data_IF_574094202403
#
_entry.id   IF_574094202403
#
_cell.length_a   1.000
_cell.length_b   1.000
_cell.length_c   1.000
_cell.angle_alpha   90.00
_cell.angle_beta   90.00
_cell.angle_gamma   90.00
#
_symmetry.space_group_name_H-M   'P 1'
#
loop_
_entity.id
_entity.type
_entity.pdbx_description
1 polymer ?
#
# COMPACT_ATOMS: atom_id res chain seq x y z
N UNK A 1 -20.70 -4.71 -5.62
CA UNK A 1 -19.28 -4.67 -6.69
C UNK A 1 -18.60 -3.62 -5.52
N UNK A 2 -17.66 -4.18 -5.17
CA UNK A 2 -16.28 -3.68 -4.28
C UNK A 2 -15.50 -2.05 -4.76
N UNK A 3 -15.63 -1.41 -4.06
CA UNK A 3 -14.74 0.09 -4.54
C UNK A 3 -13.27 -0.70 -5.36
N UNK A 4 -12.69 -1.45 -4.52
CA UNK A 4 -11.43 -1.91 -4.49
C UNK A 4 -11.55 -2.66 -6.48
N UNK A 5 -12.57 -3.09 -6.87
CA UNK A 5 -12.91 -3.60 -7.68
C UNK A 5 -13.11 -2.84 -9.13
N UNK A 6 -14.30 -1.65 -8.31
CA UNK A 6 -14.50 -0.55 -9.42
C UNK A 6 -13.26 0.07 -10.10
N UNK A 7 -12.58 0.21 -9.02
CA UNK A 7 -11.35 1.26 -9.05
C UNK A 7 -9.68 0.37 -9.92
N UNK A 8 -9.79 -1.06 -9.53
CA UNK A 8 -8.84 -1.52 -9.87
C UNK A 8 -9.30 -1.74 -11.46
N UNK A 9 -10.74 -2.28 -12.10
CA UNK A 9 -10.94 -2.26 -13.28
C UNK A 9 -10.78 -1.39 -14.60
N UNK A 10 -11.36 -0.19 -13.83
CA UNK A 10 -11.01 0.95 -14.70
C UNK A 10 -10.25 1.87 -14.62
N UNK A 11 -9.03 1.27 -14.27
CA UNK A 11 -7.74 2.06 -13.76
C UNK A 11 -7.42 1.38 -15.35
N UNK A 12 -7.11 -0.48 -15.01
CA UNK A 12 -6.94 -1.33 -15.82
C UNK A 12 -7.32 -1.27 -17.58
N UNK A 13 -8.25 -1.01 -17.66
CA UNK A 13 -9.37 -0.59 -18.59
C UNK A 13 -8.41 0.66 -19.56
N UNK A 14 -8.45 1.73 -18.44
CA UNK A 14 -7.97 3.05 -19.45
C UNK A 14 -6.20 2.76 -19.27
N UNK A 15 -5.66 2.30 -18.94
CA UNK A 15 -3.81 1.58 -18.85
C UNK A 15 -4.01 1.06 -20.32
N UNK A 16 -4.80 0.09 -20.49
CA UNK A 16 -4.77 -0.83 -21.53
C UNK A 16 -5.26 -0.18 -22.99
N UNK A 17 -6.35 1.26 -22.90
CA UNK A 17 -7.00 1.68 -24.00
C UNK A 17 -6.30 2.54 -24.58
N UNK A 18 -6.05 3.57 -23.00
CA UNK A 18 -5.48 5.05 -23.92
C UNK A 18 -4.01 4.84 -22.77
N UNK A 19 -3.39 4.21 -22.28
CA UNK A 19 -2.00 4.09 -21.39
C UNK A 19 -1.13 4.37 -22.85
N UNK A 20 0.28 4.79 -22.30
CA UNK A 20 1.23 5.18 -23.26
C UNK A 20 2.25 3.73 -23.10
N UNK A 21 2.56 3.20 -24.32
CA UNK A 21 3.40 2.04 -24.49
C UNK A 21 4.77 2.89 -23.87
N UNK A 22 5.57 2.12 -23.15
CA UNK A 22 7.00 1.93 -23.00
C UNK A 22 7.84 0.79 -23.55
N UNK A 23 8.14 0.88 -24.71
CA UNK A 23 8.94 -0.07 -25.94
C UNK A 23 10.26 -0.05 -26.14
N UNK A 24 10.69 0.50 -25.66
CA UNK A 24 12.47 1.51 -26.22
C UNK A 24 13.21 1.76 -24.80
N UNK A 25 14.20 1.91 -25.42
CA UNK A 25 14.96 2.87 -24.34
C UNK A 25 15.56 2.07 -22.98
N UNK A 26 16.38 2.63 -22.41
CA UNK A 26 16.82 1.53 -20.75
C UNK A 26 15.81 1.63 -19.25
N UNK A 27 15.36 0.54 -19.48
CA UNK A 27 13.98 0.65 -18.45
C UNK A 27 15.13 -0.54 -17.16
N UNK A 28 14.76 0.00 -15.67
CA UNK A 28 15.46 -0.41 -14.73
C UNK A 28 15.14 -1.95 -14.68
N UNK A 29 14.10 -2.23 -14.71
CA UNK A 29 13.21 -3.87 -14.36
C UNK A 29 13.20 -4.26 -15.30
N UNK A 30 13.76 -6.04 -14.75
CA UNK A 30 14.02 -6.72 -15.72
C UNK A 30 13.39 -7.92 -15.53
N UNK A 31 12.80 -8.55 -16.20
CA UNK A 31 12.47 -10.39 -16.00
C UNK A 31 13.49 -11.52 -16.04
N UNK A 32 12.89 -12.37 -15.43
CA UNK A 32 13.75 -13.38 -14.92
C UNK A 32 14.74 -13.81 -16.12
N UNK A 33 14.52 -13.87 -16.91
CA UNK A 33 15.36 -14.12 -18.42
C UNK A 33 16.35 -13.23 -18.59
N UNK A 34 16.47 -12.32 -18.21
CA UNK A 34 17.38 -11.00 -18.17
C UNK A 34 17.23 -10.19 -19.43
N UNK A 35 15.60 -10.36 -19.69
CA UNK A 35 15.23 -9.22 -20.51
C UNK A 35 14.19 -8.38 -19.93
N UNK A 36 14.65 -7.19 -20.90
CA UNK A 36 13.67 -6.00 -20.10
C UNK A 36 12.78 -5.91 -20.09
N UNK A 37 12.22 -5.19 -18.75
CA UNK A 37 10.31 -5.37 -18.51
C UNK A 37 9.87 -4.36 -18.65
N UNK A 38 9.07 -3.90 -20.24
CA UNK A 38 8.48 -2.77 -20.77
C UNK A 38 7.01 -3.23 -19.85
N UNK A 39 6.34 -1.83 -20.33
CA UNK A 39 5.21 -0.81 -19.53
C UNK A 39 4.36 -0.29 -20.42
N UNK A 40 2.87 -0.81 -20.39
CA UNK A 40 1.97 0.62 -20.53
C UNK A 40 1.50 1.16 -19.54
N UNK A 41 1.69 2.01 -19.58
CA UNK A 41 1.39 2.95 -18.14
C UNK A 41 0.21 4.35 -18.74
N UNK A 42 -0.34 4.90 -17.36
CA UNK A 42 -1.27 5.91 -17.10
C UNK A 42 -0.58 6.88 -16.38
N UNK A 43 -0.58 8.27 -16.20
CA UNK A 43 0.51 9.34 -15.54
C UNK A 43 -0.68 9.75 -14.50
N UNK A 44 -0.72 10.21 -13.71
CA UNK A 44 -1.48 10.73 -12.74
C UNK A 44 -2.98 10.51 -12.02
N UNK A 45 -2.84 8.92 -11.67
CA UNK A 45 -4.72 8.18 -11.70
C UNK A 45 -4.75 8.57 -10.15
N UNK A 46 -6.04 8.74 -9.93
CA UNK A 46 -6.56 8.96 -8.50
C UNK A 46 -7.84 8.35 -8.01
N UNK A 47 -7.38 7.54 -6.87
CA UNK A 47 -8.87 6.51 -6.69
C UNK A 47 -9.27 7.06 -5.12
N UNK A 48 -10.67 6.50 -4.92
CA UNK A 48 -11.05 7.03 -3.80
C UNK A 48 -11.98 5.67 -3.31
N UNK A 49 -11.61 5.34 -1.77
CA UNK A 49 -12.18 4.82 -1.23
C UNK A 49 -12.66 5.20 -0.04
N UNK A 50 -14.40 5.25 0.46
CA UNK A 50 -14.92 5.55 1.54
C UNK A 50 -14.75 4.44 2.62
N UNK A 51 -14.01 4.21 3.29
CA UNK A 51 -13.72 3.39 4.24
C UNK A 51 -14.85 3.51 4.98
N UNK A 52 -16.08 4.52 5.23
CA UNK A 52 -17.22 5.03 5.96
C UNK A 52 -18.06 3.99 5.14
N UNK A 53 -18.22 3.29 4.48
CA UNK A 53 -18.98 2.11 3.76
C UNK A 53 -18.41 0.81 3.85
N UNK A 54 -17.33 0.41 3.13
CA UNK A 54 -16.70 -0.59 3.17
C UNK A 54 -14.82 -0.59 2.84
N UNK A 55 -14.24 -1.97 2.97
CA UNK A 55 -13.27 -2.08 3.06
C UNK A 55 -12.71 -2.30 1.62
N UNK A 56 -12.12 -1.75 0.96
CA UNK A 56 -11.71 -1.63 -0.50
C UNK A 56 -10.73 -3.20 -0.35
N UNK A 57 -11.24 -4.41 -0.34
CA UNK A 57 -11.06 -5.53 -0.77
C UNK A 57 -11.03 -5.90 -2.69
N UNK A 58 -9.94 -6.27 -2.78
CA UNK A 58 -10.46 -6.98 -4.36
C UNK A 58 -10.93 -8.31 -4.08
N UNK A 59 -12.19 -8.54 -5.43
CA UNK A 59 -13.18 -9.70 -5.01
C UNK A 59 -12.76 -10.34 -6.50
N UNK A 60 -12.37 -9.65 -7.42
CA UNK A 60 -12.13 -10.65 -8.94
C UNK A 60 -10.48 -11.53 -8.54
N UNK A 61 -10.43 -11.70 -7.78
CA UNK A 61 -8.95 -12.39 -7.29
C UNK A 61 -8.85 -12.20 -6.05
N UNK A 62 -8.28 -13.50 -4.80
CA UNK A 62 -8.06 -13.76 -3.40
C UNK A 62 -7.48 -12.66 -3.10
N UNK A 63 -7.52 -11.96 -2.51
CA UNK A 63 -5.63 -11.09 -1.82
C UNK A 63 -6.05 -11.51 -0.11
N UNK A 64 -4.71 -11.63 0.45
CA UNK A 64 -4.86 -12.17 1.87
C UNK A 64 -4.46 -11.16 2.47
N UNK A 65 -5.66 -10.48 3.29
CA UNK A 65 -5.35 -8.98 3.92
C UNK A 65 -4.51 -9.27 4.92
N UNK A 66 -4.90 -10.02 5.65
CA UNK A 66 -3.66 -10.66 6.66
C UNK A 66 -2.09 -11.15 6.51
N UNK A 67 -1.82 -10.84 5.37
CA UNK A 67 -0.16 -10.96 5.07
C UNK A 67 -0.14 -9.58 4.49
N UNK A 68 -1.38 -8.66 4.05
CA UNK A 68 -1.20 -7.43 3.70
C UNK A 68 -0.78 -6.65 4.76
N UNK A 69 -1.71 -6.95 6.08
CA UNK A 69 -1.41 -6.16 7.32
C UNK A 69 -0.12 -6.68 7.63
N UNK A 70 0.14 -7.68 8.00
CA UNK A 70 1.56 -8.20 8.42
C UNK A 70 2.96 -7.31 8.14
N UNK A 71 2.58 -7.23 6.76
CA UNK A 71 3.40 -6.40 5.92
C UNK A 71 3.92 -4.81 6.45
N UNK A 72 2.71 -4.44 6.45
CA UNK A 72 2.31 -2.77 6.66
C UNK A 72 2.60 -2.59 8.15
N UNK A 73 2.21 -3.78 9.12
CA UNK A 73 3.33 -3.79 10.49
C UNK A 73 4.65 -4.16 10.79
N UNK A 74 5.15 -4.15 9.71
CA UNK A 74 6.25 -4.72 9.49
C UNK A 74 7.27 -3.28 9.64
N UNK A 75 6.54 -2.67 8.51
CA UNK A 75 6.93 -1.61 7.82
C UNK A 75 6.82 -0.22 9.04
N UNK A 76 5.58 -0.26 9.21
CA UNK A 76 5.21 1.22 10.20
C UNK A 76 4.83 0.84 11.51
N UNK A 77 4.51 -0.52 12.28
CA UNK A 77 4.86 -0.25 14.15
C UNK A 77 6.15 -1.00 14.13
N UNK A 78 6.95 -2.30 13.69
CA UNK A 78 8.29 -2.85 13.49
C UNK A 78 9.04 -1.46 13.43
N UNK A 79 8.61 -1.04 12.42
CA UNK A 79 9.75 0.23 11.70
C UNK A 79 11.40 -0.39 11.13
N UNK A 80 11.17 -1.80 11.02
CA UNK A 80 11.98 -3.01 10.22
C UNK A 80 12.19 -2.48 8.89
N UNK A 81 13.86 -2.99 8.27
CA UNK A 81 14.34 -3.24 7.32
C UNK A 81 14.90 -4.60 7.00
N UNK A 82 14.55 -5.71 7.84
CA UNK A 82 14.89 -6.81 7.94
C UNK A 82 13.87 -7.71 7.72
N UNK A 83 13.62 -8.52 6.28
CA UNK A 83 12.57 -9.40 6.14
C UNK A 83 12.90 -10.75 6.87
N UNK A 84 13.66 -10.71 8.27
CA UNK A 84 13.57 -12.03 9.33
C UNK A 84 12.72 -11.70 10.24
N UNK A 85 12.29 -10.34 10.30
CA UNK A 85 11.18 -9.67 11.18
C UNK A 85 9.89 -10.18 10.38
N UNK A 86 9.39 -10.43 9.67
CA UNK A 86 8.11 -10.92 9.44
C UNK A 86 8.03 -12.65 8.73
N UNK A 87 6.86 -13.16 8.32
CA UNK A 87 6.72 -14.17 8.08
C UNK A 87 6.96 -14.43 6.10
N UNK A 88 6.33 -13.22 5.59
CA UNK A 88 6.33 -13.58 4.52
C UNK A 88 7.81 -13.34 3.29
N UNK A 89 7.81 -14.00 2.28
CA UNK A 89 9.08 -14.06 1.40
C UNK A 89 8.71 -13.15 0.12
N UNK A 90 8.47 -11.94 0.46
CA UNK A 90 7.49 -11.06 -0.89
C UNK A 90 8.94 -10.04 -0.95
N UNK A 91 9.90 -9.89 -0.03
CA UNK A 91 10.74 -9.09 0.07
C UNK A 91 12.52 -9.95 -0.47
N UNK A 92 12.29 -11.04 -0.64
CA UNK A 92 13.72 -12.35 -0.44
C UNK A 92 14.51 -11.13 -1.62
N UNK A 93 13.83 -10.99 -2.76
CA UNK A 93 14.19 -10.78 -4.25
C UNK A 93 15.21 -9.48 -3.97
N UNK A 94 14.81 -8.23 -2.60
CA UNK A 94 15.57 -6.89 -2.55
C UNK A 94 16.13 -7.11 -1.13
N UNK A 95 16.53 -7.97 -0.71
CA UNK A 95 17.34 -8.33 0.92
C UNK A 95 18.78 -8.96 0.49
N UNK A 96 19.90 -8.23 1.36
CA UNK A 96 21.14 -8.29 1.23
C UNK A 96 21.45 -10.12 2.03
N UNK A 97 22.64 -10.53 1.99
CA UNK A 97 22.74 -11.67 2.63
C UNK A 97 22.42 -11.55 4.27
N UNK A 98 22.13 -10.55 5.07
CA UNK A 98 21.80 -10.34 6.17
C UNK A 98 20.37 -10.43 6.37
N UNK A 99 19.36 -10.39 4.82
CA UNK A 99 17.94 -10.01 5.32
C UNK A 99 17.73 -8.56 5.30
N UNK A 100 18.33 -7.58 5.06
CA UNK A 100 18.00 -5.84 4.98
C UNK A 100 18.38 -5.72 3.58
N UNK A 101 16.86 -4.66 3.60
CA UNK A 101 16.89 -3.84 2.46
C UNK A 101 17.38 -2.71 2.52
N UNK A 102 18.20 -2.11 2.94
CA UNK A 102 18.78 -1.38 3.48
C UNK A 102 18.14 -0.01 4.25
N UNK A 103 18.28 1.26 4.07
CA UNK A 103 17.72 1.87 4.85
C UNK A 103 16.31 2.72 3.86
N UNK A 104 15.82 1.73 3.42
CA UNK A 104 14.48 1.75 3.06
C UNK A 104 13.17 1.59 3.90
N UNK A 105 11.95 2.38 3.21
CA UNK A 105 10.71 1.89 3.56
C UNK A 105 10.95 2.13 5.67
N UNK A 106 10.45 0.59 6.30
CA UNK A 106 10.37 0.88 8.20
C UNK A 106 11.56 1.95 8.56
N UNK A 107 13.02 1.41 8.02
CA UNK A 107 14.29 2.20 8.53
C UNK A 107 13.78 3.78 8.19
N UNK A 108 12.92 4.35 7.52
CA UNK A 108 12.66 5.89 7.29
C UNK A 108 11.88 6.43 7.98
N UNK A 109 10.95 5.45 8.66
CA UNK A 109 9.86 5.49 9.37
C UNK A 109 10.37 5.75 11.25
N UNK A 110 11.23 4.97 11.58
CA UNK A 110 11.99 4.51 12.65
C UNK A 110 12.79 5.89 13.25
N UNK A 111 13.36 6.34 12.40
CA UNK A 111 14.46 7.60 12.25
C UNK A 111 13.96 8.95 13.43
N UNK A 112 14.36 9.28 14.58
CA UNK A 112 13.98 10.37 15.21
C UNK A 112 14.07 11.33 14.49
N UNK A 113 13.25 12.25 14.82
CA UNK A 113 13.73 13.78 14.56
C UNK A 113 13.02 14.54 15.35
N UNK A 114 13.39 15.75 15.38
CA UNK A 114 13.18 17.04 16.62
C UNK A 114 12.54 17.77 16.16
N UNK A 115 11.48 18.04 17.25
CA UNK A 115 10.12 18.63 17.07
C UNK A 115 10.14 19.63 18.50
N UNK A 116 9.59 20.83 18.67
CA UNK A 116 9.11 21.68 19.02
C UNK A 116 8.09 21.11 20.96
N UNK A 117 7.72 20.04 20.62
CA UNK A 117 6.74 19.00 21.24
C UNK A 117 7.74 17.75 22.16
N UNK A 118 8.85 17.70 21.20
CA UNK A 118 10.33 16.56 22.12
C UNK A 118 10.55 15.73 21.08
N UNK A 119 11.08 14.38 20.62
CA UNK A 119 11.80 13.78 20.10
C UNK A 119 11.26 12.80 19.39
N UNK A 120 10.53 12.22 18.45
CA UNK A 120 9.47 11.34 17.72
C UNK A 120 10.29 10.72 16.65
N UNK A 121 9.71 9.62 16.15
CA UNK A 121 9.68 8.95 14.78
C UNK A 121 8.65 9.90 14.04
N UNK A 122 8.59 8.93 12.70
CA UNK A 122 7.48 9.74 12.24
C UNK A 122 6.27 9.08 12.41
N UNK A 123 6.29 7.77 12.97
CA UNK A 123 4.68 7.12 13.28
C UNK A 123 4.31 7.84 14.65
N UNK A 124 5.16 7.39 15.35
CA UNK A 124 4.67 8.26 17.05
C UNK A 124 4.47 9.95 17.08
N UNK A 125 5.10 10.35 15.84
CA UNK A 125 4.49 11.99 15.53
C UNK A 125 3.18 11.93 14.83
N UNK A 126 2.61 11.61 14.23
CA UNK A 126 1.18 11.22 13.37
C UNK A 126 0.72 10.55 14.53
N UNK A 127 0.49 9.99 15.77
CA UNK A 127 0.03 9.43 16.77
C UNK A 127 -0.20 10.40 17.65
N UNK A 128 0.75 10.99 18.11
CA UNK A 128 0.37 12.35 18.56
C UNK A 128 -0.33 13.36 18.55
N UNK A 129 0.47 13.79 16.67
CA UNK A 129 -0.83 14.56 16.40
C UNK A 129 -2.32 14.83 16.36
N UNK A 130 -2.19 13.56 15.73
CA UNK A 130 -3.77 13.01 15.64
C UNK A 130 -4.50 13.14 17.04
N UNK A 131 -3.38 12.55 17.97
CA UNK A 131 -4.23 13.14 19.68
C UNK A 131 -4.79 13.92 20.29
N UNK A 132 -3.51 15.05 20.31
CA UNK A 132 -3.34 16.46 20.07
C UNK A 132 -3.44 17.42 19.60
N UNK A 133 -3.62 17.38 18.16
CA UNK A 133 -3.32 18.35 17.29
C UNK A 133 -4.21 18.00 16.06
N UNK A 134 -5.61 17.19 16.23
CA UNK A 134 -6.47 16.70 15.32
C UNK A 134 -6.71 17.26 14.32
N UNK A 135 -6.55 18.79 14.34
CA UNK A 135 -7.16 20.14 13.39
C UNK A 135 -5.35 20.25 12.17
N UNK A 136 -4.55 19.75 12.76
CA UNK A 136 -3.42 20.40 11.76
C UNK A 136 -3.24 19.69 10.67
N UNK A 137 -3.02 20.70 9.87
CA UNK A 137 -2.63 19.91 7.92
C UNK A 137 -1.40 19.40 7.78
N UNK A 138 -1.04 19.59 9.29
CA UNK A 138 1.01 18.76 8.99
C UNK A 138 0.92 17.87 9.35
N UNK A 139 -0.05 16.78 9.70
CA UNK A 139 -0.09 15.40 9.87
C UNK A 139 0.45 14.36 8.74
N UNK A 140 1.73 14.59 8.41
CA UNK A 140 2.17 13.37 7.49
C UNK A 140 3.36 12.78 7.66
N UNK A 141 4.13 11.90 6.31
CA UNK A 141 5.17 10.71 6.68
C UNK A 141 5.53 10.84 5.54
N UNK A 142 6.83 11.12 5.25
CA UNK A 142 7.76 10.50 3.95
C UNK A 142 8.94 9.35 4.38
N UNK A 143 8.75 8.58 3.02
CA UNK A 143 10.31 7.29 3.52
C UNK A 143 11.08 8.29 2.42
N UNK A 144 10.88 9.07 1.06
CA UNK A 144 12.01 9.04 0.09
C UNK A 144 12.74 10.35 0.90
N UNK A 145 13.44 9.40 1.47
CA UNK A 145 15.30 10.35 1.96
C UNK A 145 16.05 10.55 0.86
N UNK A 146 16.63 11.96 0.35
CA UNK A 146 17.61 11.67 -0.61
C UNK A 146 18.85 11.38 -0.38
N UNK A 147 18.93 11.87 0.73
CA UNK A 147 20.61 11.35 1.31
C UNK A 147 20.71 9.66 1.49
N UNK A 148 19.61 9.03 1.84
CA UNK A 148 19.80 7.77 1.96
C UNK A 148 19.57 6.72 0.46
N UNK A 149 19.15 7.51 -0.29
CA UNK A 149 18.57 6.39 -1.66
C UNK A 149 19.56 5.64 -2.27
N UNK A 150 20.75 5.89 -1.87
CA UNK A 150 22.22 5.08 -2.39
C UNK A 150 22.46 3.66 -1.51
N UNK A 151 21.85 3.55 -0.71
CA UNK A 151 21.51 2.97 0.74
C UNK A 151 20.47 2.05 0.59
N UNK A 152 19.53 2.10 -0.48
CA UNK A 152 18.32 1.45 -0.37
C UNK A 152 18.25 0.58 -1.57
N UNK A 153 18.06 -0.77 -1.13
CA UNK A 153 17.52 -2.01 -2.36
C UNK A 153 16.49 -1.70 -3.00
N UNK A 154 15.46 -0.90 -2.59
CA UNK A 154 14.13 -0.48 -3.63
C UNK A 154 13.94 0.93 -3.03
N UNK A 155 13.82 1.91 -3.96
CA UNK A 155 13.39 2.93 -3.65
C UNK A 155 11.91 3.34 -3.60
N UNK A 156 11.06 3.59 -1.87
CA UNK A 156 10.04 3.75 -1.73
C UNK A 156 8.96 3.89 -2.54
N UNK A 157 8.19 2.86 -3.37
CA UNK A 157 7.03 3.04 -4.58
C UNK A 157 5.83 4.28 -3.53
N UNK A 158 5.33 3.50 -2.51
CA UNK A 158 4.28 4.26 -1.62
C UNK A 158 5.39 4.88 -1.05
N UNK A 159 5.52 6.28 -0.85
CA UNK A 159 6.45 6.70 -0.33
C UNK A 159 6.39 8.02 0.53
N UNK A 160 4.65 8.51 0.45
CA UNK A 160 4.42 9.43 1.55
C UNK A 160 2.65 9.47 1.84
N UNK A 161 2.65 9.51 3.12
CA UNK A 161 0.97 9.99 3.63
C UNK A 161 0.63 11.19 4.19
N UNK A 162 -0.38 11.57 3.90
CA UNK A 162 -0.66 13.10 4.56
C UNK A 162 -2.14 12.53 5.56
N UNK A 163 -2.09 12.78 6.44
CA UNK A 163 -3.83 12.65 7.28
C UNK A 163 -4.02 13.88 7.62
N UNK A 164 -5.48 13.73 7.64
CA UNK A 164 -6.29 14.94 7.78
C UNK A 164 -7.94 14.31 8.62
N UNK A 165 -8.03 14.79 9.70
CA UNK A 165 -9.26 15.11 10.20
C UNK A 165 -10.56 15.81 9.68
N UNK A 166 -11.96 15.05 9.13
CA UNK A 166 -12.24 15.73 8.64
C UNK A 166 -13.80 15.39 9.30
N UNK A 167 -14.52 16.36 10.14
CA UNK A 167 -15.42 15.81 11.17
C UNK A 167 -15.06 15.26 12.11
N UNK A 168 -15.55 13.90 12.43
CA UNK A 168 -14.96 12.90 13.40
C UNK A 168 -14.29 11.71 12.65
N UNK A 169 -13.94 11.75 11.23
CA UNK A 169 -13.52 10.71 10.72
C UNK A 169 -11.71 11.18 10.05
N UNK A 170 -11.01 10.21 10.03
CA UNK A 170 -9.31 10.33 9.40
C UNK A 170 -9.60 9.80 8.51
N UNK A 171 -9.25 10.98 7.67
CA UNK A 171 -8.68 10.49 6.20
C UNK A 171 -7.70 10.62 5.77
N UNK A 172 -7.13 9.99 4.86
CA UNK A 172 -5.83 9.81 4.41
C UNK A 172 -5.37 10.16 2.97
N UNK A 173 -4.35 10.43 2.12
CA UNK A 173 -3.51 10.39 0.93
C UNK A 173 -2.42 9.74 0.87
N UNK A 174 -2.38 8.48 0.45
CA UNK A 174 -1.34 8.44 -0.37
C UNK A 174 -0.80 8.42 -1.30
N UNK A 175 0.42 8.96 -1.45
CA UNK A 175 1.22 9.47 -2.40
C UNK A 175 2.09 8.26 -3.13
N UNK A 176 1.87 7.24 -4.32
CA UNK A 176 3.10 6.67 -4.92
C UNK A 176 3.00 7.27 -6.01
N UNK A 177 4.81 6.87 -6.49
CA UNK A 177 5.52 7.32 -7.51
C UNK A 177 5.84 6.53 -8.75
N UNK A 178 4.70 5.15 -8.16
CA UNK A 178 5.15 4.17 -9.35
C UNK A 178 3.99 2.64 -8.95
N UNK A 179 3.06 2.22 -9.64
CA UNK A 179 2.98 1.29 -9.31
C UNK A 179 1.95 0.38 -10.29
N UNK A 180 2.69 -0.96 -10.12
CA UNK A 180 2.54 -2.13 -10.80
C UNK A 180 1.07 -2.77 -10.50
N UNK A 181 -0.01 -2.82 -11.33
CA UNK A 181 -1.24 -2.81 -11.77
C UNK A 181 -1.51 -4.55 -11.02
N UNK A 182 -0.54 -5.42 -11.70
CA UNK A 182 -0.93 -6.69 -10.97
C UNK A 182 -0.33 -7.02 -10.17
N UNK A 183 0.61 -7.01 -9.49
CA UNK A 183 1.50 -7.33 -8.70
C UNK A 183 1.07 -6.91 -7.10
N UNK A 184 0.90 -5.32 -7.56
CA UNK A 184 1.37 -4.70 -5.93
C UNK A 184 -0.16 -4.03 -5.99
N UNK A 185 -0.75 -3.55 -6.86
CA UNK A 185 -2.55 -2.37 -6.80
C UNK A 185 -3.10 -3.19 -5.38
N UNK A 186 -3.50 -4.18 -5.55
CA UNK A 186 -4.28 -4.47 -4.84
C UNK A 186 -4.39 -4.97 -3.17
N UNK A 187 -3.08 -5.36 -3.18
CA UNK A 187 -1.97 -5.26 -1.69
C UNK A 187 -1.68 -3.82 -1.38
N UNK A 188 -1.48 -2.83 -1.76
CA UNK A 188 -1.11 -1.82 -1.30
C UNK A 188 -2.78 -1.06 -0.87
N UNK A 189 -3.57 -1.10 -1.74
CA UNK A 189 -5.16 -0.60 -1.02
C UNK A 189 -5.09 -1.37 0.17
N UNK A 190 -5.11 -2.78 0.09
CA UNK A 190 -5.60 -3.04 1.63
C UNK A 190 -4.80 -2.55 2.18
N UNK A 191 -3.61 -2.92 2.13
CA UNK A 191 -2.26 -2.38 3.64
C UNK A 191 -2.71 -1.12 4.06
N UNK A 192 -2.77 0.02 3.15
CA UNK A 192 -2.73 1.72 3.69
C UNK A 192 -4.85 2.02 4.07
N UNK A 193 -4.96 1.39 3.40
CA UNK A 193 -7.06 1.02 4.06
C UNK A 193 -7.01 0.51 5.66
N UNK A 194 -6.00 -0.39 5.97
CA UNK A 194 -5.79 -1.06 6.86
C UNK A 194 -5.42 -0.16 8.09
N UNK A 195 -4.16 0.02 7.47
CA UNK A 195 -3.50 1.38 8.51
C UNK A 195 -4.32 2.87 8.82
N UNK A 196 -4.76 3.33 7.86
CA UNK A 196 -6.10 4.49 8.08
C UNK A 196 -6.98 3.81 9.43
N UNK A 197 -7.34 2.51 9.06
CA UNK A 197 -8.52 1.92 10.57
C UNK A 197 -7.90 1.84 11.63
N UNK A 198 -6.72 1.39 11.66
CA UNK A 198 -5.83 0.94 13.12
C UNK A 198 -5.20 2.47 13.72
N UNK A 199 -5.11 3.65 12.84
CA UNK A 199 -4.67 4.92 13.03
C UNK A 199 -5.75 5.71 13.53
N UNK A 200 -7.51 5.60 12.83
CA UNK A 200 -8.58 6.34 13.19
C UNK A 200 -9.06 5.30 14.92
N UNK A 201 -8.92 4.50 14.73
CA UNK A 201 -8.99 3.46 16.50
C UNK A 201 -8.56 3.67 17.11
N UNK A 202 -7.26 3.98 17.57
CA UNK A 202 -6.48 4.58 18.40
C UNK A 202 -5.93 5.67 18.93
N UNK A 203 -6.53 6.62 17.83
CA UNK A 203 -7.12 8.05 17.83
C UNK A 203 -8.34 8.42 18.32
N UNK A 204 -9.02 7.55 18.63
CA UNK A 204 -10.78 8.22 18.30
C UNK A 204 -11.85 8.25 18.01
N UNK A 205 -10.86 8.00 16.25
CA UNK A 205 -11.75 8.53 15.07
C UNK A 205 -12.26 7.31 14.50
N UNK A 206 -13.41 7.76 13.30
CA UNK A 206 -13.69 7.18 12.66
C UNK A 206 -12.77 6.98 11.11
N UNK A 207 -12.61 5.86 10.67
CA UNK A 207 -11.96 5.65 9.49
C UNK A 207 -12.68 6.48 8.28
N UNK A 208 -12.19 7.58 7.56
CA UNK A 208 -13.00 8.37 6.75
C UNK A 208 -12.69 7.67 5.30
N UNK A 209 -12.27 8.90 4.27
CA UNK A 209 -11.79 8.84 2.87
C UNK A 209 -10.43 8.23 3.01
N UNK A 210 -9.88 7.09 2.27
CA UNK A 210 -8.30 6.94 1.71
C UNK A 210 -8.38 7.43 0.33
N UNK A 211 -7.72 8.19 -0.02
CA UNK A 211 -7.41 8.60 -1.22
C UNK A 211 -6.09 8.23 -1.94
N UNK A 212 -5.99 7.33 -3.23
CA UNK A 212 -4.67 6.58 -3.63
C UNK A 212 -4.63 7.79 -4.79
N UNK A 213 -3.13 8.14 -4.97
CA UNK A 213 -2.56 9.27 -5.97
C UNK A 213 -1.11 8.56 -6.45
N UNK A 214 -1.55 8.18 -7.69
CA UNK A 214 -0.43 7.20 -8.60
C UNK A 214 0.07 8.16 -9.57
N UNK A 215 1.56 8.61 -9.39
CA UNK A 215 2.37 9.09 -10.72
C UNK A 215 2.49 8.11 -11.79
N UNK A 216 2.75 7.36 -11.73
CA UNK A 216 3.10 5.98 -12.75
C UNK A 216 2.28 4.58 -12.50
N UNK A 217 0.78 4.83 -12.95
CA UNK A 217 0.15 3.48 -12.92
C UNK A 217 0.58 2.96 -13.89
N UNK A 218 0.95 1.95 -14.23
CA UNK A 218 1.39 0.27 -15.02
C UNK A 218 0.98 -0.97 -15.06
N UNK A 219 1.07 -1.39 -16.22
CA UNK A 219 1.09 -2.95 -16.78
C UNK A 219 2.06 -3.22 -16.95
N UNK A 220 2.68 -4.24 -16.94
CA UNK A 220 4.09 -4.67 -17.78
C UNK A 220 3.65 -5.91 -18.68
N UNK A 221 4.30 -5.77 -19.61
CA UNK A 221 3.61 -6.41 -21.04
C UNK A 221 3.77 -7.70 -20.72
N UNK A 222 4.17 -8.70 -20.24
CA UNK A 222 3.87 -9.86 -19.82
C UNK A 222 2.66 -10.11 -18.72
N UNK A 223 2.57 -9.17 -18.35
CA UNK A 223 0.74 -9.40 -17.70
C UNK A 223 -0.03 -8.35 -18.22
N UNK A 224 -0.05 -7.86 -19.38
CA UNK A 224 -1.06 -7.73 -19.98
C UNK A 224 -2.42 -8.84 -20.55
N UNK A 225 -1.92 -9.59 -20.86
CA UNK A 225 -3.29 -10.95 -21.21
C UNK A 225 -3.73 -11.29 -19.72
N UNK A 226 -3.15 -11.66 -18.67
CA UNK A 226 -3.72 -11.81 -17.30
C UNK A 226 -4.38 -10.48 -16.80
N UNK A 227 -4.24 -9.01 -17.05
CA UNK A 227 -5.17 -8.59 -16.78
C UNK A 227 -5.99 -7.95 -17.65
N UNK A 228 -6.31 -8.55 -19.11
CA UNK A 228 -7.50 -8.99 -19.66
C UNK A 228 -8.32 -9.32 -19.09
N UNK A 229 -7.95 -10.72 -19.23
CA UNK A 229 -8.71 -12.06 -17.92
C UNK A 229 -9.36 -11.73 -16.86
N UNK A 230 -8.74 -10.88 -16.01
CA UNK A 230 -8.65 -10.48 -14.68
C UNK A 230 -9.78 -9.32 -14.60
N UNK A 231 -9.80 -8.47 -15.57
CA UNK A 231 -11.02 -7.01 -16.04
C UNK A 231 -12.32 -7.93 -16.25
N UNK A 232 -12.07 -8.89 -17.10
CA UNK A 232 -13.79 -9.30 -17.09
C UNK A 232 -14.26 -10.45 -16.24
N UNK A 233 -13.85 -10.86 -14.95
CA UNK A 233 -13.69 -11.69 -14.19
C UNK A 233 -15.40 -11.29 -13.25
N UNK A 234 -15.77 -12.15 -13.08
CA UNK A 234 -17.36 -11.99 -12.07
C UNK A 234 -16.67 -11.10 -10.76
N UNK A 235 -17.88 -9.51 -10.56
CA UNK A 235 -16.96 -9.42 -9.40
C UNK A 235 -18.28 -9.60 -8.02
N UNK A 236 -17.75 -9.14 -6.86
CA UNK A 236 -18.44 -9.78 -5.59
C UNK A 236 -18.72 -8.10 -5.14
N UNK A 237 -20.07 -8.38 -3.52
CA UNK A 237 -19.70 -7.98 -2.86
C UNK A 237 -18.78 -7.42 -2.29
N UNK A 238 -18.13 -5.84 -1.76
CA UNK A 238 -17.19 -6.19 -0.75
C UNK A 238 -17.35 -6.89 0.54
N UNK A 239 -16.10 -7.92 1.70
CA UNK A 239 -16.22 -8.09 2.56
C UNK A 239 -16.56 -7.64 3.76
N UNK A 240 -17.33 -7.95 4.75
CA UNK A 240 -16.90 -7.19 6.07
C UNK A 240 -16.16 -7.25 6.52
N UNK A 241 -15.04 -6.11 6.97
CA UNK A 241 -14.04 -6.43 7.68
C UNK A 241 -13.78 -5.26 8.44
N UNK A 242 -14.09 -5.75 9.90
CA UNK A 242 -13.78 -5.60 10.88
C UNK A 242 -12.49 -5.46 11.80
N UNK A 243 -12.17 -4.35 12.89
CA UNK A 243 -11.24 -4.26 13.90
C UNK A 243 -11.57 -4.65 15.08
N UNK A 244 -10.49 -5.38 16.05
CA UNK A 244 -10.47 -5.87 17.16
C UNK A 244 -10.51 -4.15 17.97
N UNK A 245 -11.88 -4.45 18.74
CA UNK A 245 -12.12 -2.59 19.67
C UNK A 245 -11.52 -2.59 20.53
N UNK A 246 -11.15 -3.59 21.43
CA UNK A 246 -10.66 -3.63 22.59
C UNK A 246 -8.82 -2.75 22.46
N UNK A 247 -8.08 -2.79 21.13
CA UNK A 247 -6.51 -3.10 21.00
C UNK A 247 -6.97 -1.10 20.80
N UNK A 248 -6.05 -0.64 21.79
CA UNK A 248 -6.37 0.93 22.10
C UNK A 248 -4.86 1.30 21.87
N UNK A 249 -4.00 0.42 21.80
CA UNK A 249 -2.59 0.91 21.28
C UNK A 249 -1.90 0.30 19.90
N UNK A 250 -1.90 1.37 19.09
CA UNK A 250 -0.99 0.87 17.96
C UNK A 250 -0.26 0.04 17.62
N UNK A 251 0.36 -0.36 18.82
CA UNK A 251 1.63 -1.43 18.81
C UNK A 251 1.21 -2.18 19.23
N UNK A 252 -0.16 -2.85 19.37
CA UNK A 252 -0.91 -4.16 19.80
C UNK A 252 -1.52 -4.66 18.99
N UNK A 253 -1.41 -3.83 17.74
CA UNK A 253 -1.96 -4.44 16.53
C UNK A 253 -1.18 -5.82 16.06
N UNK A 254 -1.91 -6.64 15.47
CA UNK A 254 -1.20 -7.93 14.91
C UNK A 254 -1.77 -8.23 13.64
N UNK A 255 -1.52 -8.90 12.99
CA UNK A 255 -2.25 -9.85 11.37
C UNK A 255 -3.72 -10.41 12.03
N UNK A 256 -3.93 -10.48 12.95
CA UNK A 256 -5.04 -11.09 13.65
C UNK A 256 -6.03 -10.41 14.00
N UNK A 257 -5.78 -9.32 14.29
CA UNK A 257 -6.35 -7.94 15.12
C UNK A 257 -8.06 -7.46 13.40
N UNK A 258 -7.55 -8.26 12.65
CA UNK A 258 -8.55 -8.16 11.54
C UNK A 258 -9.40 -9.42 11.51
N UNK A 259 -10.57 -9.51 11.27
CA UNK A 259 -12.16 -9.96 10.86
C UNK A 259 -12.22 -9.94 9.52
N UNK A 260 -12.48 -10.93 9.04
CA UNK A 260 -13.09 -10.77 7.24
C UNK A 260 -13.82 -11.77 7.72
N UNK A 261 -15.00 -11.39 7.07
CA UNK A 261 -16.10 -12.24 6.79
C UNK A 261 -17.19 -11.92 5.71
N UNK A 262 -17.61 -12.89 5.18
CA UNK A 262 -18.31 -12.98 3.55
C UNK A 262 -17.71 -12.72 2.43
N UNK A 263 -16.34 -13.05 2.53
CA UNK A 263 -15.40 -12.94 1.75
C UNK A 263 -15.44 -13.70 0.04
N UNK A 264 -16.64 -13.58 -0.62
CA UNK A 264 -16.64 -14.10 -1.85
C UNK A 264 -15.34 -13.51 -2.84
N UNK A 265 -14.89 -14.52 -3.76
CA UNK A 265 -13.91 -14.12 -4.54
C UNK A 265 -13.77 -14.97 -5.60
N UNK A 266 -13.49 -14.34 -7.15
CA UNK A 266 -12.90 -15.35 -8.14
C UNK A 266 -11.83 -16.35 -7.72
N UNK A 267 -11.89 -17.30 -8.95
CA UNK A 267 -10.77 -17.94 -8.76
C UNK A 267 -8.85 -17.43 -8.38
N UNK A 268 -7.99 -17.60 -7.98
CA UNK A 268 -6.44 -17.04 -7.66
C UNK A 268 -5.69 -17.41 -9.11
N UNK A 269 -5.32 -16.50 -9.43
CA UNK A 269 -4.62 -16.18 -10.72
C UNK A 269 -3.20 -17.14 -10.65
N UNK A 270 -2.73 -18.16 -11.72
CA UNK A 270 -1.70 -19.02 -11.48
C UNK A 270 -0.89 -17.80 -11.07
N UNK A 271 0.60 -18.39 -10.90
CA UNK A 271 1.82 -17.74 -10.78
C UNK A 271 2.18 -16.94 -12.04
N UNK A 272 2.10 -15.68 -11.55
CA UNK A 272 2.91 -14.73 -12.90
C UNK A 272 4.29 -14.19 -12.34
N UNK A 273 4.96 -14.14 -14.23
CA UNK A 273 6.45 -13.41 -13.28
C UNK A 273 6.53 -12.06 -12.72
N UNK A 274 7.21 -12.08 -11.79
CA UNK A 274 7.44 -10.83 -11.22
C UNK A 274 9.10 -10.06 -11.83
N UNK A 275 8.77 -8.56 -12.55
CA UNK A 275 9.64 -7.43 -13.03
C UNK A 275 10.52 -7.33 -12.01
N UNK A 276 12.16 -7.15 -11.81
CA UNK A 276 13.07 -7.04 -10.69
C UNK A 276 14.47 -5.83 -11.02
#
# INVERSE_FOLDING_TARGET
MSSADVAFINTCKDIIENGTPVTEGKVRPHWEDGTPAYTIKKFGVVNRYDLSKEFPLLTIRPISLRGAVEEILWIWQKKSNNIHDMSLHIWDSWADENGSIGKAYGYQLGIKHKYREGEFDQVDRVLYDLKNNPTSRRIMTNLYNFEDLHEMALYPCAYSMTFNVVGDRLCAILNQRSQDMLAANAWNVAQYAALVMMFAQVSGLKAGEFVHVIADAHIYDRHVPIVKELIEREVFPAPNVTLDPEIKSFYDFTPDSFKVEDYKHGEKIARFPVAI
#
